data_IF_642399811423
#
_entry.id   IF_642399811423
#
_cell.length_a   1.000
_cell.length_b   1.000
_cell.length_c   1.000
_cell.angle_alpha   90.00
_cell.angle_beta   90.00
_cell.angle_gamma   90.00
#
_symmetry.space_group_name_H-M   'P 1'
#
loop_
_entity.id
_entity.type
_entity.pdbx_description
1 polymer ?
#
# COMPACT_ATOMS: atom_id res chain seq x y z
N UNK A 1 -1.36 13.98 -2.57
CA UNK A 1 -0.98 12.22 -2.04
C UNK A 1 0.72 12.17 -2.51
N UNK A 2 1.22 12.03 -3.84
CA UNK A 2 2.66 11.72 -4.22
C UNK A 2 3.48 12.76 -3.49
N UNK A 3 3.18 14.08 -2.86
CA UNK A 3 4.12 14.59 -2.41
C UNK A 3 4.67 14.61 -1.37
N UNK A 4 3.16 13.67 -0.58
CA UNK A 4 3.37 13.41 0.92
C UNK A 4 4.24 12.01 0.66
N UNK A 5 3.78 10.82 -0.03
CA UNK A 5 4.96 9.68 -0.54
C UNK A 5 6.17 10.47 -0.77
N UNK A 6 6.51 11.01 -1.76
CA UNK A 6 7.95 11.75 -1.94
C UNK A 6 8.50 11.77 -0.60
N UNK A 7 7.91 12.77 0.24
CA UNK A 7 8.30 13.64 0.87
C UNK A 7 9.26 12.54 2.44
N UNK A 8 7.94 11.79 2.77
CA UNK A 8 8.16 10.02 3.14
C UNK A 8 9.41 9.42 3.03
N UNK A 9 9.44 9.42 2.06
CA UNK A 9 10.57 8.66 1.19
C UNK A 9 11.98 8.93 1.32
N UNK A 10 11.92 10.89 0.88
CA UNK A 10 13.29 11.57 1.20
C UNK A 10 13.90 11.64 2.61
N UNK A 11 12.87 11.89 3.91
CA UNK A 11 12.65 12.13 5.03
C UNK A 11 13.56 10.82 5.50
N UNK A 12 12.99 9.59 5.09
CA UNK A 12 13.30 8.14 5.33
C UNK A 12 14.81 7.46 4.92
N UNK A 13 15.29 8.36 3.99
CA UNK A 13 16.87 8.31 4.07
C UNK A 13 17.81 9.26 4.93
N UNK A 14 17.43 10.41 5.44
CA UNK A 14 17.91 11.23 6.40
C UNK A 14 18.83 10.38 7.07
N UNK A 15 20.43 10.66 7.05
CA UNK A 15 21.50 10.50 8.28
C UNK A 15 21.16 10.39 9.35
N UNK A 16 20.61 11.32 9.85
CA UNK A 16 19.92 11.90 11.13
C UNK A 16 18.32 11.05 11.41
N UNK A 17 17.96 10.98 10.29
CA UNK A 17 16.75 9.97 11.06
C UNK A 17 17.19 8.30 11.07
N UNK A 18 17.99 7.89 10.21
CA UNK A 18 18.89 6.54 10.94
C UNK A 18 18.88 6.63 11.83
N UNK A 19 20.35 7.92 12.66
CA UNK A 19 20.74 7.57 13.48
C UNK A 19 19.73 7.58 14.70
N UNK A 20 18.87 8.31 14.67
CA UNK A 20 17.86 8.39 15.56
C UNK A 20 16.91 6.93 15.95
N UNK A 21 16.81 6.72 14.88
CA UNK A 21 16.00 4.91 15.07
C UNK A 21 17.12 4.01 15.39
N UNK A 22 18.57 4.08 15.09
CA UNK A 22 19.59 3.02 15.25
C UNK A 22 19.87 3.06 16.91
N UNK A 23 19.94 4.57 17.51
CA UNK A 23 20.15 4.73 18.90
C UNK A 23 18.82 3.94 19.68
N UNK A 24 17.83 3.80 19.43
CA UNK A 24 16.58 3.09 20.25
C UNK A 24 16.80 1.70 19.73
N UNK A 25 17.10 0.85 19.05
CA UNK A 25 17.06 0.06 17.93
C UNK A 25 18.39 -1.02 18.26
N UNK A 26 17.75 -2.36 18.49
CA UNK A 26 18.53 -3.74 18.84
C UNK A 26 19.55 -4.05 17.82
N UNK A 27 21.06 -4.72 18.01
CA UNK A 27 22.22 -4.55 17.41
C UNK A 27 21.53 -5.46 15.86
N UNK A 28 20.82 -6.50 16.37
CA UNK A 28 20.04 -6.97 15.24
C UNK A 28 19.22 -6.29 14.18
N UNK A 29 18.51 -4.97 14.77
CA UNK A 29 18.02 -4.21 13.27
C UNK A 29 19.11 -3.30 12.65
N UNK A 30 20.45 -3.82 12.82
CA UNK A 30 21.66 -2.87 12.35
C UNK A 30 22.17 -4.07 10.74
N UNK A 31 21.43 -4.97 11.31
CA UNK A 31 21.88 -5.95 9.68
C UNK A 31 20.74 -5.02 8.73
N UNK A 32 21.10 -5.30 7.44
CA UNK A 32 20.33 -4.67 6.47
C UNK A 32 20.21 -5.98 5.55
N UNK A 33 18.98 -7.13 6.16
CA UNK A 33 18.89 -7.85 4.78
C UNK A 33 18.74 -7.97 3.37
N UNK A 34 18.99 -6.70 2.89
CA UNK A 34 18.98 -6.50 1.25
C UNK A 34 17.13 -6.21 1.18
N UNK A 35 16.57 -6.20 0.02
CA UNK A 35 15.24 -5.40 -0.13
C UNK A 35 14.25 -5.98 1.03
N UNK A 36 14.00 -4.54 1.33
CA UNK A 36 12.81 -4.59 2.68
C UNK A 36 11.53 -4.69 1.88
N UNK A 37 11.18 -5.85 1.90
CA UNK A 37 9.41 -6.16 1.17
C UNK A 37 9.55 -5.90 -0.53
N UNK A 38 8.82 -6.65 -1.19
CA UNK A 38 8.35 -6.35 -2.40
C UNK A 38 7.72 -5.28 -2.82
N UNK A 39 7.00 -4.64 -2.26
CA UNK A 39 6.35 -3.42 -2.14
C UNK A 39 6.23 -2.61 -0.91
N UNK A 40 5.66 -1.49 -0.98
CA UNK A 40 5.59 -0.43 0.05
C UNK A 40 4.24 0.05 -0.25
N UNK A 41 3.17 0.43 0.85
CA UNK A 41 2.29 0.85 0.97
C UNK A 41 2.02 1.54 1.83
N UNK A 42 1.03 2.46 1.20
CA UNK A 42 0.70 3.88 2.21
C UNK A 42 -0.64 3.92 2.27
N UNK A 43 -1.68 4.08 3.37
CA UNK A 43 -2.52 4.12 3.47
C UNK A 43 -3.44 5.52 3.84
N UNK A 44 -4.34 5.86 3.34
CA UNK A 44 -4.63 7.66 3.90
C UNK A 44 -6.47 7.46 3.94
N UNK A 45 -6.66 8.27 4.89
CA UNK A 45 -7.82 8.73 4.78
C UNK A 45 -8.18 9.91 4.58
N UNK A 46 -9.54 9.99 3.66
CA UNK A 46 -9.84 11.08 2.89
C UNK A 46 -10.62 11.89 3.53
N UNK A 47 -10.30 13.02 4.14
CA UNK A 47 -11.69 13.93 5.15
C UNK A 47 -11.86 15.17 4.09
N UNK A 48 -12.44 16.32 4.60
CA UNK A 48 -12.54 17.43 4.12
C UNK A 48 -11.58 18.14 3.67
N UNK A 49 -10.88 18.49 4.91
CA UNK A 49 -9.44 18.84 4.82
C UNK A 49 -8.06 18.50 4.13
N UNK A 50 -8.82 16.99 3.03
CA UNK A 50 -7.81 16.43 2.37
C UNK A 50 -7.39 15.20 2.46
N UNK A 51 -6.16 14.25 1.94
CA UNK A 51 -5.46 12.83 2.14
C UNK A 51 -5.03 12.85 3.31
N UNK A 52 -4.76 12.54 4.41
CA UNK A 52 -4.53 11.75 5.88
C UNK A 52 -3.39 10.42 5.51
N UNK A 53 -2.35 10.43 6.13
CA UNK A 53 -1.73 9.42 6.15
C UNK A 53 -2.19 8.73 7.01
N UNK A 54 -2.42 7.36 7.23
CA UNK A 54 -2.90 6.13 8.60
C UNK A 54 -1.64 5.26 8.86
N UNK A 55 -0.98 4.91 7.80
CA UNK A 55 -0.30 3.47 7.94
C UNK A 55 0.92 3.94 6.37
N UNK A 56 1.88 3.33 6.99
CA UNK A 56 3.03 3.28 5.97
C UNK A 56 3.34 1.81 6.18
N UNK A 57 2.77 0.66 5.04
CA UNK A 57 3.54 -0.63 5.07
C UNK A 57 4.35 -1.16 4.63
N UNK A 58 5.66 -1.63 5.21
CA UNK A 58 6.73 -2.37 5.04
C UNK A 58 7.18 -3.58 4.67
N UNK A 59 5.75 -4.69 4.24
CA UNK A 59 5.97 -5.94 4.34
C UNK A 59 5.34 -5.83 2.85
N UNK A 60 5.34 -7.13 2.10
CA UNK A 60 5.00 -7.32 1.01
C UNK A 60 3.25 -8.38 0.93
N UNK A 61 3.05 -8.56 2.32
CA UNK A 61 2.33 -9.58 2.84
C UNK A 61 1.23 -9.49 2.18
N UNK A 62 0.44 -8.29 1.63
CA UNK A 62 -0.77 -8.38 1.05
C UNK A 62 -0.95 -8.60 -0.76
N UNK A 63 0.12 -8.53 -1.32
CA UNK A 63 0.71 -8.44 -2.36
C UNK A 63 0.93 -10.06 -2.95
N UNK A 64 1.35 -10.98 -2.68
CA UNK A 64 1.46 -12.36 -2.42
C UNK A 64 0.02 -12.96 -2.91
N UNK A 65 -1.07 -12.76 -2.47
CA UNK A 65 -1.99 -12.90 -2.74
C UNK A 65 -2.93 -12.38 -4.22
N UNK A 66 -2.40 -11.01 -4.26
CA UNK A 66 -2.78 -9.93 -5.61
C UNK A 66 -2.30 -10.13 -6.79
N UNK A 67 -1.03 -10.76 -6.62
CA UNK A 67 -0.28 -11.60 -7.84
C UNK A 67 -1.17 -12.13 -8.66
N UNK A 68 -2.44 -13.08 -8.33
CA UNK A 68 -2.99 -13.38 -9.32
C UNK A 68 -4.80 -13.34 -9.83
N UNK A 69 -4.87 -12.24 -9.15
CA UNK A 69 -6.46 -11.22 -9.87
C UNK A 69 -6.22 -10.48 -10.42
N UNK A 70 -6.05 -10.84 -11.91
CA UNK A 70 -6.97 -10.08 -13.20
C UNK A 70 -8.10 -9.64 -12.60
N UNK A 71 -8.55 -8.62 -12.41
CA UNK A 71 -9.84 -7.89 -11.91
C UNK A 71 -10.28 -7.47 -13.80
N UNK A 72 -11.25 -7.80 -14.16
CA UNK A 72 -11.65 -7.53 -15.63
C UNK A 72 -13.07 -6.17 -14.71
N UNK A 73 -12.00 -4.92 -14.75
CA UNK A 73 -13.23 -3.88 -15.24
C UNK A 73 -14.32 -3.53 -14.23
N UNK A 74 -14.69 -3.01 -13.51
CA UNK A 74 -16.13 -2.55 -12.98
C UNK A 74 -16.39 -1.36 -14.22
N UNK A 75 -16.68 -1.53 -15.40
CA UNK A 75 -17.65 -0.63 -16.35
C UNK A 75 -18.58 -1.68 -17.38
N UNK A 76 -19.64 -2.29 -17.11
CA UNK A 76 -20.45 -2.38 -17.91
C UNK A 76 -21.88 -1.86 -17.77
N UNK A 77 -21.79 -0.20 -17.98
CA UNK A 77 -23.35 0.29 -18.58
C UNK A 77 -24.15 -0.84 -19.80
N UNK A 78 -25.19 -0.49 -19.42
CA UNK A 78 -26.38 -0.63 -20.45
C UNK A 78 -26.95 -2.13 -20.71
N UNK A 79 -27.63 -2.81 -19.69
CA UNK A 79 -28.96 -3.43 -20.55
C UNK A 79 -28.80 -4.68 -20.95
N UNK A 80 -29.13 -5.76 -20.55
CA UNK A 80 -30.06 -6.38 -21.28
C UNK A 80 -30.88 -6.75 -20.35
N UNK A 81 -32.82 -6.86 -21.40
CA UNK A 81 -33.82 -7.33 -20.60
C UNK A 81 -33.95 -9.22 -21.25
N UNK A 82 -34.47 -9.60 -20.20
CA UNK A 82 -34.98 -11.27 -20.79
C UNK A 82 -34.92 -11.82 -19.34
N UNK A 83 -36.59 -12.05 -18.94
CA UNK A 83 -36.68 -13.35 -18.34
C UNK A 83 -36.45 -14.66 -18.61
N UNK A 84 -36.18 -15.53 -17.81
CA UNK A 84 -36.72 -17.10 -17.97
C UNK A 84 -36.48 -17.50 -16.97
N UNK A 85 -38.00 -18.34 -16.36
CA UNK A 85 -38.43 -18.68 -15.30
C UNK A 85 -37.91 -19.94 -15.43
N UNK A 86 -37.21 -20.76 -14.56
CA UNK A 86 -37.67 -22.46 -13.99
C UNK A 86 -38.76 -22.67 -14.39
N UNK A 87 -39.26 -23.79 -15.24
CA UNK A 87 -40.03 -24.94 -14.79
C UNK A 87 -39.63 -26.13 -16.00
N UNK A 88 -39.46 -27.03 -15.62
CA UNK A 88 -38.88 -28.54 -16.21
C UNK A 88 -37.62 -28.47 -16.64
#
# INVERSE_FOLDING_TARGET
>A
MLAIVGALEAAAKLPDFHHRVFSRAPQSARANPGPVGAFMGYDFHLGGEGPLLIEVNTNAGARSSMLSLHVPNCNAAAGYSGGLGRKL
#
